data_IF_707780217639
#
_entry.id   IF_707780217639
#
_cell.length_a   1.000
_cell.length_b   1.000
_cell.length_c   1.000
_cell.angle_alpha   90.00
_cell.angle_beta   90.00
_cell.angle_gamma   90.00
#
_symmetry.space_group_name_H-M   'P 1'
#
loop_
_entity.id
_entity.type
_entity.pdbx_description
1 polymer ?
#
# COMPACT_ATOMS: atom_id res chain seq x y z
N UNK A 1 -23.67 20.85 9.48
CA UNK A 1 -23.35 19.51 9.78
C UNK A 1 -21.47 20.06 9.64
N UNK A 2 -21.04 19.94 11.06
CA UNK A 2 -19.70 20.02 11.17
C UNK A 2 -19.30 18.53 10.96
N UNK A 3 -18.39 18.54 9.89
CA UNK A 3 -17.35 17.44 9.96
C UNK A 3 -16.54 17.18 10.86
N UNK A 4 -16.72 15.99 11.64
CA UNK A 4 -15.59 15.44 12.49
C UNK A 4 -14.36 15.27 11.93
N UNK A 5 -13.42 15.87 11.63
CA UNK A 5 -11.97 15.57 11.01
C UNK A 5 -11.13 14.55 11.86
N UNK A 6 -11.31 13.31 12.17
CA UNK A 6 -10.52 12.55 12.75
C UNK A 6 -9.07 11.92 12.04
N UNK A 7 -7.88 12.54 13.15
CA UNK A 7 -7.11 12.18 12.63
C UNK A 7 -6.67 11.02 11.70
N UNK A 8 -6.58 11.57 10.22
CA UNK A 8 -5.93 10.49 9.24
C UNK A 8 -4.83 9.81 9.36
N UNK A 9 -4.13 10.36 10.59
CA UNK A 9 -2.75 9.51 10.54
C UNK A 9 -2.94 9.64 12.00
N UNK A 10 -2.13 8.77 12.37
CA UNK A 10 -1.85 7.93 14.31
C UNK A 10 -0.31 7.04 14.41
N UNK A 11 -0.12 7.94 15.29
CA UNK A 11 1.43 7.38 15.42
C UNK A 11 1.64 6.96 17.15
N UNK A 12 2.42 6.12 17.28
CA UNK A 12 3.22 5.87 18.71
C UNK A 12 4.67 5.03 17.90
N UNK A 13 5.25 5.05 19.08
CA UNK A 13 6.76 3.85 19.42
C UNK A 13 6.01 2.65 19.98
N UNK A 14 6.39 1.76 19.17
CA UNK A 14 6.25 0.20 19.33
C UNK A 14 7.83 -0.30 20.18
N UNK A 15 8.02 -0.29 21.13
CA UNK A 15 9.15 -1.83 21.77
C UNK A 15 10.54 -0.23 20.29
N UNK A 16 10.49 0.68 20.31
CA UNK A 16 11.36 1.08 20.25
C UNK A 16 11.85 1.16 18.41
N UNK A 17 10.47 1.24 17.77
CA UNK A 17 10.23 0.88 16.69
C UNK A 17 9.08 1.92 16.31
N UNK A 18 9.08 2.91 15.30
CA UNK A 18 8.12 3.76 15.00
C UNK A 18 7.10 3.25 14.47
N UNK A 19 5.62 3.73 14.76
CA UNK A 19 4.61 2.72 14.14
C UNK A 19 3.55 4.38 13.45
N UNK A 20 3.02 4.00 12.48
CA UNK A 20 2.11 5.02 12.33
C UNK A 20 1.16 4.15 11.12
N UNK A 21 -0.13 4.40 11.63
CA UNK A 21 -1.10 3.92 11.06
C UNK A 21 -1.93 5.47 10.15
N UNK A 22 -2.02 4.86 8.82
CA UNK A 22 -2.58 6.44 7.76
C UNK A 22 -4.01 5.29 7.08
N UNK A 23 -5.08 6.04 7.51
CA UNK A 23 -6.23 5.85 7.33
C UNK A 23 -6.81 5.83 5.90
N UNK A 24 -6.48 6.80 5.37
CA UNK A 24 -6.84 6.98 3.99
C UNK A 24 -6.21 8.31 3.68
N UNK A 25 -6.15 8.16 2.47
CA UNK A 25 -5.76 9.08 1.70
C UNK A 25 -6.97 10.42 0.69
N UNK A 26 -8.38 10.67 1.04
CA UNK A 26 -9.39 11.30 0.75
C UNK A 26 -9.10 12.69 1.52
N UNK A 27 -8.06 13.13 2.15
CA UNK A 27 -7.77 14.40 2.28
C UNK A 27 -6.66 14.38 1.70
N UNK A 28 -6.41 15.65 1.27
CA UNK A 28 -5.10 16.64 0.86
C UNK A 28 -4.17 16.77 1.76
N UNK A 29 -4.00 16.52 2.96
CA UNK A 29 -3.03 16.47 4.08
C UNK A 29 -2.35 15.41 4.23
N UNK A 30 -2.81 14.12 3.53
CA UNK A 30 -2.36 13.22 3.87
C UNK A 30 -0.82 12.83 4.49
N UNK A 31 0.31 13.10 3.14
CA UNK A 31 1.67 13.08 3.42
C UNK A 31 1.82 14.11 4.10
N UNK A 32 1.23 15.38 4.41
CA UNK A 32 1.54 16.42 5.46
C UNK A 32 1.67 15.77 6.81
N UNK A 33 0.78 15.25 7.21
CA UNK A 33 0.59 14.42 8.26
C UNK A 33 1.18 13.62 8.70
N UNK A 34 1.46 13.08 7.55
CA UNK A 34 2.44 11.38 7.57
C UNK A 34 3.70 12.08 8.14
N UNK A 35 4.62 13.20 7.45
CA UNK A 35 5.33 13.98 7.17
C UNK A 35 5.50 14.35 9.10
N UNK A 36 4.64 14.83 9.58
CA UNK A 36 4.44 15.06 10.82
C UNK A 36 4.62 14.65 11.94
N UNK A 37 3.81 13.07 11.52
CA UNK A 37 3.92 12.29 12.24
C UNK A 37 5.66 11.23 12.25
N UNK A 38 6.22 11.20 11.47
CA UNK A 38 7.83 10.71 11.66
C UNK A 38 8.58 11.61 12.05
N UNK A 39 7.94 13.30 11.84
CA UNK A 39 8.69 14.03 13.43
C UNK A 39 8.38 13.95 14.25
N UNK A 40 7.61 13.59 14.93
CA UNK A 40 6.99 13.41 16.12
C UNK A 40 7.67 12.06 16.45
N UNK A 41 7.80 10.66 15.75
CA UNK A 41 8.44 9.34 16.53
C UNK A 41 9.67 9.51 16.42
N UNK A 42 10.65 10.60 15.75
CA UNK A 42 11.93 10.77 15.73
C UNK A 42 12.49 11.89 16.67
N UNK A 43 11.28 12.99 17.20
CA UNK A 43 11.68 13.88 18.13
C UNK A 43 11.76 12.85 19.69
N UNK A 44 10.69 11.80 19.95
CA UNK A 44 10.11 10.87 21.30
C UNK A 44 11.68 9.89 21.21
N UNK A 45 11.91 9.56 19.98
CA UNK A 45 12.51 8.58 19.78
C UNK A 45 14.70 9.24 20.38
N UNK A 46 14.44 10.76 20.14
CA UNK A 46 15.50 11.23 20.31
C UNK A 46 16.59 11.18 19.38
N UNK A 47 16.04 11.04 18.49
CA UNK A 47 16.62 11.31 17.13
C UNK A 47 16.27 10.13 15.49
N UNK A 48 17.46 9.54 14.97
CA UNK A 48 17.08 8.43 13.75
C UNK A 48 16.02 7.47 14.42
N UNK A 49 15.07 7.00 13.71
CA UNK A 49 14.50 5.65 13.91
C UNK A 49 15.10 4.45 13.78
N UNK A 50 15.24 3.79 14.63
CA UNK A 50 15.74 2.10 14.17
C UNK A 50 14.97 1.51 13.09
N UNK A 51 14.10 2.01 12.70
CA UNK A 51 12.99 0.98 12.13
C UNK A 51 11.15 2.05 11.83
N UNK A 52 10.60 1.85 11.00
CA UNK A 52 9.64 2.47 10.95
C UNK A 52 8.19 1.44 10.10
N UNK A 53 7.42 1.21 10.75
CA UNK A 53 5.90 0.33 10.47
C UNK A 53 4.97 1.53 9.82
N UNK A 54 4.73 1.77 8.36
CA UNK A 54 3.31 2.34 7.99
C UNK A 54 2.52 1.16 7.78
N UNK A 55 1.31 0.89 8.33
CA UNK A 55 0.24 0.84 8.53
C UNK A 55 -0.87 0.99 7.47
N UNK A 56 -1.71 0.55 6.18
CA UNK A 56 -1.86 0.95 5.28
C UNK A 56 -3.54 -0.16 5.49
N UNK A 57 -3.12 -1.31 6.28
CA UNK A 57 -4.98 -2.17 6.61
C UNK A 57 -5.76 -1.71 6.48
N UNK A 58 -6.85 -2.17 5.73
CA UNK A 58 -8.05 -1.22 5.53
C UNK A 58 -8.26 0.55 4.78
N UNK A 59 -7.07 0.69 4.65
CA UNK A 59 -6.79 1.69 3.80
C UNK A 59 -7.42 1.53 2.08
N UNK A 60 -8.58 1.97 2.16
CA UNK A 60 -9.26 2.19 0.48
C UNK A 60 -8.75 2.72 -0.29
N UNK A 61 -8.13 3.67 0.12
CA UNK A 61 -7.23 4.58 -1.05
C UNK A 61 -7.73 6.09 -0.88
N UNK A 62 -7.76 6.61 -2.08
CA UNK A 62 -7.91 7.84 -1.84
C UNK A 62 -7.53 8.49 -3.53
N UNK A 63 -7.09 9.97 -2.83
CA UNK A 63 -6.50 11.05 -3.88
C UNK A 63 -5.31 10.46 -4.33
N UNK A 64 -4.67 10.28 -5.48
CA UNK A 64 -3.55 9.69 -6.36
C UNK A 64 -2.84 10.34 -6.41
N UNK A 65 -2.55 11.86 -6.25
CA UNK A 65 -1.56 12.65 -5.77
C UNK A 65 -0.86 12.95 -4.92
N UNK A 66 -1.83 12.32 -3.54
CA UNK A 66 -1.35 11.95 -1.90
C UNK A 66 -0.61 10.55 -2.23
N UNK A 67 -1.18 9.84 -2.98
CA UNK A 67 0.26 8.19 -3.33
C UNK A 67 1.36 8.85 -3.39
N UNK A 68 1.49 9.52 -4.13
CA UNK A 68 2.83 9.72 -4.74
C UNK A 68 3.75 10.67 -3.98
N UNK A 69 2.75 11.89 -3.53
CA UNK A 69 3.43 12.84 -2.23
C UNK A 69 3.77 11.63 -0.88
N UNK A 70 3.24 10.51 -0.81
CA UNK A 70 3.50 9.86 0.49
C UNK A 70 4.49 8.70 0.09
N UNK A 71 4.54 8.31 -1.03
CA UNK A 71 5.47 7.60 -1.57
C UNK A 71 7.25 8.26 -1.76
N UNK A 72 6.99 9.33 -2.05
CA UNK A 72 8.22 10.14 -2.01
C UNK A 72 8.90 10.51 -0.63
N UNK A 73 7.96 9.97 0.58
CA UNK A 73 8.73 10.39 1.61
C UNK A 73 9.99 9.26 1.93
N UNK A 74 10.01 7.95 1.11
CA UNK A 74 10.61 7.06 1.39
C UNK A 74 11.58 6.94 0.09
N UNK A 75 10.89 7.66 -0.94
CA UNK A 75 11.51 7.61 -2.35
C UNK A 75 12.36 8.78 -2.85
N UNK A 76 13.58 8.33 -3.71
CA UNK A 76 14.81 9.56 -3.54
C UNK A 76 14.45 9.76 -5.00
N UNK A 77 13.59 10.25 -5.96
CA UNK A 77 12.97 10.66 -6.59
C UNK A 77 12.48 9.61 -8.07
N UNK A 78 12.35 9.04 -9.24
CA UNK A 78 11.79 8.06 -9.81
C UNK A 78 10.17 7.34 -9.68
N UNK A 79 10.28 6.57 -10.78
CA UNK A 79 8.73 6.69 -11.21
C UNK A 79 7.82 5.63 -9.98
N UNK A 80 7.10 6.48 -8.98
CA UNK A 80 6.08 5.85 -8.24
C UNK A 80 4.80 5.00 -8.84
N UNK A 81 3.90 5.57 -10.34
CA UNK A 81 3.33 4.75 -10.95
C UNK A 81 2.90 5.33 -12.06
N UNK A 82 2.24 4.45 -13.65
CA UNK A 82 2.25 4.77 -14.24
C UNK A 82 0.17 4.78 -14.50
N UNK A 83 -0.08 5.91 -15.48
CA UNK A 83 -1.53 5.46 -15.55
C UNK A 83 -1.74 5.36 -17.30
N UNK A 84 -2.08 4.44 -17.77
CA UNK A 84 -2.27 4.16 -18.56
C UNK A 84 -3.88 3.84 -19.44
N UNK A 85 -4.32 4.66 -20.51
CA UNK A 85 -5.42 4.44 -21.17
C UNK A 85 -5.81 3.62 -22.45
N UNK A 86 -6.56 3.87 -22.72
CA UNK A 86 -6.82 2.93 -24.05
C UNK A 86 -6.27 3.06 -25.46
N UNK A 87 -5.78 4.46 -25.53
CA UNK A 87 -4.95 4.77 -26.80
C UNK A 87 -3.45 4.59 -26.39
N UNK A 88 -2.34 4.19 -26.68
CA UNK A 88 -1.00 3.93 -26.51
C UNK A 88 -0.15 5.08 -26.17
N UNK A 89 -0.84 6.47 -26.67
CA UNK A 89 0.20 7.57 -26.20
C UNK A 89 -0.59 8.23 -24.72
N UNK A 90 -1.96 7.77 -24.74
CA UNK A 90 -2.47 7.97 -23.35
C UNK A 90 -1.56 6.91 -21.72
N UNK A 91 -0.57 7.40 -21.89
CA UNK A 91 0.23 7.51 -20.61
C UNK A 91 0.76 8.42 -19.88
N UNK A 92 0.33 8.60 -18.40
CA UNK A 92 0.90 9.61 -17.79
C UNK A 92 1.96 8.80 -16.80
N UNK A 93 3.07 9.66 -16.10
CA UNK A 93 4.15 9.21 -15.44
C UNK A 93 4.06 9.91 -13.82
N UNK A 94 4.05 9.13 -12.98
CA UNK A 94 4.02 10.33 -11.34
C UNK A 94 5.45 9.41 -11.14
N UNK A 95 6.39 10.46 -10.63
CA UNK A 95 7.80 10.39 -10.07
C UNK A 95 7.79 10.83 -8.79
N UNK A 96 8.40 10.24 -8.10
CA UNK A 96 8.27 10.60 -6.75
C UNK A 96 9.80 11.90 -6.46
N UNK A 97 9.60 13.17 -5.75
CA UNK A 97 10.14 13.97 -5.73
C UNK A 97 12.09 12.90 -5.55
N UNK A 98 13.04 14.48 -5.21
CA UNK A 98 14.45 13.83 -4.90
C UNK A 98 13.92 14.44 -3.26
N UNK A 99 15.08 13.72 -2.35
CA UNK A 99 15.23 13.84 -0.58
C UNK A 99 13.91 12.63 -0.17
N UNK A 100 14.51 12.26 0.22
CA UNK A 100 13.21 10.73 0.92
C UNK A 100 13.69 11.62 2.55
N UNK A 101 12.60 11.59 3.06
CA UNK A 101 12.09 12.21 4.64
C UNK A 101 13.07 10.61 5.31
N UNK A 102 12.15 9.88 5.40
CA UNK A 102 13.10 8.79 5.77
C UNK A 102 13.85 7.29 4.89
N UNK A 103 14.88 7.23 5.24
CA UNK A 103 15.97 7.06 5.00
C UNK A 103 16.55 5.11 5.27
N UNK A 104 15.93 5.17 6.64
CA UNK A 104 15.93 3.62 7.28
C UNK A 104 14.80 2.68 6.68
N UNK A 105 14.98 1.16 7.68
CA UNK A 105 14.33 -0.02 7.48
C UNK A 105 12.67 0.12 7.57
N UNK A 106 11.87 0.15 6.97
CA UNK A 106 10.41 0.28 6.48
C UNK A 106 9.71 -1.17 5.83
N UNK A 107 8.41 -1.19 7.21
CA UNK A 107 8.30 -2.19 6.75
C UNK A 107 6.83 -1.73 6.43
N UNK A 108 5.44 -1.88 5.27
CA UNK A 108 4.71 -1.74 5.41
C UNK A 108 3.37 -2.99 5.17
N UNK A 109 2.54 -2.39 6.26
CA UNK A 109 1.70 -3.58 6.57
C UNK A 109 0.39 -3.51 5.71
N UNK A 110 -0.23 -4.48 4.84
CA UNK A 110 -1.54 -4.38 4.06
C UNK A 110 -2.38 -5.72 4.48
N UNK A 111 -3.90 -5.79 3.96
CA UNK A 111 -4.74 -6.28 3.90
C UNK A 111 -5.28 -6.32 2.53
N UNK A 112 -6.69 -7.11 2.48
CA UNK A 112 -7.48 -7.20 1.45
C UNK A 112 -8.37 -5.68 1.65
N UNK A 113 -8.12 -4.77 2.65
CA UNK A 113 -8.38 -3.76 2.83
C UNK A 113 -8.04 -2.71 2.22
N UNK A 114 -6.47 -3.26 1.96
CA UNK A 114 -5.95 -2.58 1.42
C UNK A 114 -6.29 -1.99 -0.38
N UNK A 115 -6.44 -1.00 -0.83
CA UNK A 115 -7.03 -0.64 -2.12
C UNK A 115 -6.10 0.88 -2.58
N UNK A 116 -6.73 0.94 -3.94
CA UNK A 116 -6.39 1.88 -5.24
C UNK A 116 -5.02 2.57 -4.82
N UNK A 117 -5.22 4.15 -3.83
CA UNK A 117 -3.89 4.76 -3.35
C UNK A 117 -3.13 4.10 -2.70
N UNK A 118 -3.75 3.04 -1.85
CA UNK A 118 -2.30 2.72 -1.05
C UNK A 118 -2.00 1.35 -1.57
N UNK A 119 -2.64 1.41 -2.51
CA UNK A 119 -1.88 -0.18 -3.29
C UNK A 119 -0.56 0.59 -4.31
N UNK A 120 -0.90 1.82 -4.59
CA UNK A 120 -0.34 2.44 -5.39
C UNK A 120 1.47 2.88 -4.69
N UNK A 121 1.34 3.13 -3.16
CA UNK A 121 2.13 3.48 -2.28
C UNK A 121 3.06 1.93 -2.03
N UNK A 122 2.57 1.14 -1.76
CA UNK A 122 2.82 -0.36 -1.17
C UNK A 122 3.41 -0.95 -2.77
N UNK A 123 2.98 -0.54 -3.76
CA UNK A 123 3.67 -1.63 -4.56
C UNK A 123 4.77 -0.05 -5.34
N UNK A 124 4.77 0.79 -5.59
CA UNK A 124 5.98 1.42 -5.68
C UNK A 124 7.01 1.51 -4.75
N UNK A 125 6.97 1.32 -3.18
CA UNK A 125 8.08 1.03 -2.15
C UNK A 125 8.19 -0.42 -2.41
N UNK A 126 7.40 -1.89 -2.55
CA UNK A 126 8.06 -2.70 -3.10
C UNK A 126 9.00 -2.96 -4.47
N UNK A 127 8.56 -2.40 -5.25
CA UNK A 127 9.13 -2.45 -6.59
C UNK A 127 10.63 -1.78 -6.66
N UNK A 128 10.80 -0.90 -5.84
CA UNK A 128 12.21 -0.15 -6.05
C UNK A 128 12.74 -0.56 -4.34
N UNK A 129 12.67 -2.10 -4.28
CA UNK A 129 13.62 -2.61 -3.00
C UNK A 129 13.76 -1.30 -1.95
N UNK A 130 12.51 -0.72 -1.72
CA UNK A 130 12.25 0.52 -0.10
C UNK A 130 12.00 -0.32 0.36
N UNK A 131 10.80 -1.01 0.66
CA UNK A 131 10.34 -1.26 1.95
C UNK A 131 10.15 -2.98 1.50
N UNK A 132 9.67 -3.58 2.72
CA UNK A 132 9.21 -4.89 2.54
C UNK A 132 7.46 -4.77 3.39
N UNK A 133 7.19 -5.59 2.01
CA UNK A 133 5.56 -5.77 2.68
C UNK A 133 5.56 -6.95 3.04
N UNK A 134 4.35 -6.69 4.33
CA UNK A 134 4.00 -7.32 5.04
C UNK A 134 2.65 -7.62 5.26
N UNK A 135 1.86 -8.95 5.62
CA UNK A 135 0.57 -8.84 5.85
C UNK A 135 -0.14 -10.12 4.66
N UNK A 136 -1.28 -9.21 4.49
CA UNK A 136 -1.88 -10.37 3.76
C UNK A 136 -2.23 -9.54 1.69
N UNK A 137 -2.12 -10.08 0.98
CA UNK A 137 -2.19 -9.92 -0.66
C UNK A 137 -3.49 -8.82 -0.34
N UNK A 138 -3.41 -7.14 -1.25
CA UNK A 138 -4.07 -5.77 -1.42
C UNK A 138 -5.63 -6.39 -2.34
N UNK A 139 -6.28 -5.50 -1.93
CA UNK A 139 -7.62 -5.88 -2.81
C UNK A 139 -7.69 -6.08 -4.25
N UNK A 140 -7.01 -5.48 -5.02
CA UNK A 140 -6.57 -5.22 -6.60
C UNK A 140 -7.37 -4.16 -7.46
N UNK A 141 -7.46 -2.85 -6.08
CA UNK A 141 -7.97 -1.92 -7.44
C UNK A 141 -7.06 -0.93 -7.90
N UNK A 142 -6.89 -1.76 -9.24
CA UNK A 142 -5.85 -0.87 -10.19
C UNK A 142 -6.31 0.28 -10.92
N UNK A 143 -7.52 0.60 -11.50
CA UNK A 143 -8.28 1.19 -12.17
C UNK A 143 -8.70 2.97 -11.67
N UNK A 144 -8.53 3.64 -12.76
CA UNK A 144 -8.66 4.90 -12.68
C UNK A 144 -10.84 5.61 -13.25
N UNK A 145 -11.22 5.94 -12.12
CA UNK A 145 -12.38 6.71 -12.70
C UNK A 145 -12.15 7.55 -12.92
N UNK A 146 -12.96 8.40 -14.02
CA UNK A 146 -13.29 9.63 -14.38
C UNK A 146 -14.25 10.38 -14.52
N UNK A 147 -14.44 11.51 -13.63
CA UNK A 147 -15.79 11.68 -13.48
C UNK A 147 -15.99 12.97 -14.94
N UNK A 148 -17.00 12.97 -15.57
CA UNK A 148 -17.28 13.62 -16.81
C UNK A 148 -18.92 14.04 -16.70
N UNK A 149 -18.78 15.66 -16.29
CA UNK A 149 -19.99 16.34 -16.14
C UNK A 149 -20.79 16.18 -17.68
N UNK A 150 -21.81 15.78 -17.80
CA UNK A 150 -22.97 15.69 -18.59
C UNK A 150 -23.31 17.54 -17.97
N UNK A 151 -23.38 18.02 -19.92
CA UNK A 151 -24.33 19.31 -20.18
C UNK A 151 -23.88 20.27 -18.60
N UNK A 152 -22.72 20.53 -18.57
CA UNK A 152 -21.43 21.32 -18.08
C UNK A 152 -21.83 20.84 -16.42
N UNK A 153 -22.34 20.32 -16.18
CA UNK A 153 -22.47 19.92 -14.78
C UNK A 153 -24.31 19.50 -14.78
N UNK A 154 -24.84 20.35 -15.34
CA UNK A 154 -26.10 20.34 -15.01
C UNK A 154 -27.26 19.06 -15.17
N UNK A 155 -26.47 18.00 -16.17
CA UNK A 155 -27.42 17.26 -16.07
C UNK A 155 -26.98 16.32 -15.17
N UNK A 156 -26.08 16.26 -14.00
CA UNK A 156 -25.26 15.39 -13.25
C UNK A 156 -23.92 14.77 -13.70
N UNK A 157 -22.99 13.45 -13.58
CA UNK A 157 -22.08 13.56 -14.12
C UNK A 157 -22.22 11.75 -14.24
N UNK A 158 -21.37 11.22 -15.49
CA UNK A 158 -20.52 9.99 -15.29
C UNK A 158 -19.50 9.33 -14.70
N UNK A 159 -19.75 9.09 -13.54
CA UNK A 159 -18.13 8.11 -13.44
C UNK A 159 -17.79 6.87 -14.01
N UNK A 160 -16.72 6.63 -14.96
CA UNK A 160 -16.49 5.87 -15.81
C UNK A 160 -14.50 5.60 -15.61
N UNK A 161 -14.46 4.20 -15.82
CA UNK A 161 -13.25 3.57 -15.65
C UNK A 161 -12.63 4.11 -16.94
N UNK A 162 -11.72 4.84 -17.07
CA UNK A 162 -11.07 5.34 -18.46
C UNK A 162 -9.56 4.74 -18.54
N UNK A 163 -8.92 4.77 -17.66
CA UNK A 163 -7.57 4.32 -17.17
C UNK A 163 -7.01 2.72 -16.09
N UNK A 164 -5.73 2.60 -16.46
CA UNK A 164 -5.50 1.37 -14.96
C UNK A 164 -4.41 2.48 -14.58
N UNK A 165 -3.49 1.89 -13.26
CA UNK A 165 -2.47 1.83 -12.86
C UNK A 165 -1.62 1.00 -12.95
N UNK A 166 -0.35 1.29 -13.42
CA UNK A 166 0.59 0.15 -13.62
C UNK A 166 2.17 0.79 -12.56
N UNK A 167 2.73 -0.09 -11.89
CA UNK A 167 3.82 0.10 -10.52
C UNK A 167 4.97 0.24 -11.88
N UNK A 168 6.08 0.42 -11.12
CA UNK A 168 7.28 0.69 -11.67
C UNK A 168 7.82 -0.32 -12.68
N UNK A 169 7.88 -1.63 -11.76
CA UNK A 169 8.03 -2.87 -12.84
C UNK A 169 7.12 -2.90 -13.93
N UNK A 170 6.27 -2.10 -14.03
CA UNK A 170 5.08 -2.71 -15.25
C UNK A 170 3.94 -3.34 -15.22
N UNK A 171 3.54 -4.02 -14.44
CA UNK A 171 2.68 -4.73 -13.65
C UNK A 171 1.29 -3.68 -13.18
N UNK A 172 0.31 -4.38 -13.71
CA UNK A 172 -0.98 -3.64 -13.06
C UNK A 172 -0.91 -4.37 -11.89
N UNK A 173 -2.23 -3.25 -11.21
CA UNK A 173 -2.67 -3.40 -10.04
C UNK A 173 -3.83 -4.33 -10.16
N UNK A 174 -4.62 -3.93 -11.24
CA UNK A 174 -6.00 -4.48 -11.53
C UNK A 174 -5.86 -5.98 -11.12
N UNK A 175 -6.90 -6.27 -10.23
CA UNK A 175 -7.29 -7.98 -9.98
C UNK A 175 -6.15 -8.82 -9.63
N UNK A 176 -5.19 -8.16 -9.31
CA UNK A 176 -4.12 -8.96 -9.22
C UNK A 176 -3.73 -7.81 -7.13
N UNK A 177 -3.74 -6.88 -7.30
CA UNK A 177 -2.93 -6.18 -5.89
C UNK A 177 -1.84 -6.34 -5.90
N UNK A 178 -1.08 -6.43 -4.75
CA UNK A 178 0.27 -6.05 -4.33
C UNK A 178 0.20 -7.37 -3.38
N UNK A 179 0.75 -8.49 -4.08
CA UNK A 179 1.42 -9.61 -2.85
C UNK A 179 2.23 -9.62 -2.02
N UNK A 180 2.20 -9.75 -0.86
CA UNK A 180 3.13 -9.35 0.27
C UNK A 180 4.61 -10.35 0.01
N UNK A 181 5.88 -9.62 0.44
CA UNK A 181 7.15 -10.09 0.62
C UNK A 181 6.77 -11.24 1.74
N UNK A 182 6.44 -11.00 2.73
CA UNK A 182 6.10 -11.31 4.04
C UNK A 182 4.72 -11.60 4.12
N UNK A 183 3.93 -12.78 3.80
CA UNK A 183 2.69 -13.08 4.25
C UNK A 183 2.47 -13.82 5.57
N UNK A 184 2.04 -12.64 6.72
CA UNK A 184 1.36 -13.03 8.01
C UNK A 184 0.00 -12.99 7.73
N UNK A 185 -0.53 -13.80 9.05
CA UNK A 185 -2.11 -13.84 9.14
C UNK A 185 -2.15 -13.60 10.66
N UNK A 186 -3.21 -13.03 10.32
CA UNK A 186 -4.09 -11.85 11.37
C UNK A 186 -4.88 -12.64 12.71
N UNK A 187 -4.86 -13.98 12.71
CA UNK A 187 -5.73 -15.24 13.21
C UNK A 187 -4.82 -16.51 12.54
N UNK A 188 -4.98 -17.02 13.76
CA UNK A 188 -4.44 -18.33 14.30
C UNK A 188 -5.21 -19.30 13.04
N UNK A 189 -4.34 -20.37 12.44
CA UNK A 189 -5.08 -21.52 11.22
C UNK A 189 -5.82 -22.32 11.98
N UNK A 190 -7.26 -21.71 11.81
CA UNK A 190 -8.35 -22.65 12.16
C UNK A 190 -8.87 -23.88 10.95
N UNK A 191 -7.63 -23.90 10.00
CA UNK A 191 -8.61 -25.19 8.90
C UNK A 191 -9.64 -24.13 7.99
N UNK A 192 -10.22 -23.23 8.54
CA UNK A 192 -11.15 -22.70 7.25
C UNK A 192 -10.39 -21.54 6.50
N UNK A 193 -11.23 -21.74 5.33
CA UNK A 193 -10.89 -20.45 3.87
C UNK A 193 -11.76 -19.25 4.85
N UNK A 194 -10.71 -18.56 4.68
CA UNK A 194 -11.60 -17.48 5.19
C UNK A 194 -11.84 -16.47 3.94
N UNK A 195 -13.37 -15.83 3.86
CA UNK A 195 -13.79 -15.10 2.43
C UNK A 195 -12.82 -13.97 2.50
N UNK A 196 -12.31 -13.44 1.68
CA UNK A 196 -11.61 -12.61 1.52
C UNK A 196 -12.49 -11.72 0.00
N UNK A 197 -12.45 -10.46 0.09
CA UNK A 197 -12.85 -10.15 -0.87
C UNK A 197 -11.83 -9.49 -2.04
N UNK A 198 -11.86 -9.64 -3.29
CA UNK A 198 -10.44 -8.81 -3.91
C UNK A 198 -11.52 -8.22 -5.16
N UNK A 199 -10.80 -7.92 -5.75
CA UNK A 199 -11.27 -7.04 -6.87
C UNK A 199 -11.49 -8.40 -8.05
N UNK A 200 -10.91 -9.44 -8.59
CA UNK A 200 -11.18 -10.37 -8.88
C UNK A 200 -12.26 -11.12 -8.76
N UNK A 201 -12.39 -11.66 -7.37
CA UNK A 201 -13.64 -12.04 -7.00
C UNK A 201 -15.01 -11.28 -7.28
N UNK A 202 -15.07 -10.21 -7.26
CA UNK A 202 -16.23 -9.27 -7.64
C UNK A 202 -17.10 -9.59 -9.04
N UNK A 203 -18.44 -9.45 -9.29
CA UNK A 203 -19.31 -9.45 -10.33
C UNK A 203 -18.51 -8.50 -11.47
N UNK A 204 -18.51 -8.79 -12.58
CA UNK A 204 -18.13 -8.10 -13.64
C UNK A 204 -16.87 -7.56 -13.51
N UNK A 205 -15.69 -8.21 -12.93
CA UNK A 205 -14.71 -7.97 -12.43
C UNK A 205 -13.60 -7.82 -14.01
N UNK A 206 -12.93 -6.89 -13.78
CA UNK A 206 -11.92 -6.66 -15.06
C UNK A 206 -11.17 -7.12 -15.44
N UNK A 207 -10.74 -8.62 -14.22
CA UNK A 207 -9.30 -9.35 -14.81
C UNK A 207 -9.89 -10.80 -15.71
N UNK A 208 -10.83 -10.86 -15.86
CA UNK A 208 -11.26 -11.08 -17.01
C UNK A 208 -10.97 -11.21 -17.92
N UNK A 209 -11.41 -10.23 -18.81
CA UNK A 209 -11.07 -9.90 -19.62
C UNK A 209 -9.44 -8.98 -19.74
N UNK A 210 -8.99 -8.35 -18.53
CA UNK A 210 -7.54 -7.83 -19.07
C UNK A 210 -6.74 -9.38 -19.35
N UNK A 211 -6.96 -10.25 -18.85
CA UNK A 211 -6.51 -11.65 -19.04
C UNK A 211 -6.21 -12.64 -20.14
N UNK A 212 -7.29 -12.12 -20.75
CA UNK A 212 -7.90 -12.79 -22.18
C UNK A 212 -7.30 -11.51 -23.01
N UNK A 213 -7.22 -10.15 -22.93
CA UNK A 213 -6.93 -9.41 -23.96
C UNK A 213 -4.92 -8.81 -23.58
N UNK A 214 -4.27 -8.70 -22.71
CA UNK A 214 -3.32 -8.36 -22.04
C UNK A 214 -1.98 -9.42 -21.33
N UNK A 215 -2.43 -10.45 -21.38
CA UNK A 215 -1.64 -11.78 -20.82
C UNK A 215 -1.01 -11.60 -19.53
N UNK A 216 -1.47 -10.70 -18.48
CA UNK A 216 -1.26 -10.78 -16.98
C UNK A 216 -0.89 -11.69 -16.03
N UNK A 217 0.02 -12.77 -16.00
CA UNK A 217 0.23 -13.01 -14.60
C UNK A 217 1.27 -12.72 -13.58
N UNK A 218 0.74 -12.42 -12.66
CA UNK A 218 1.57 -12.40 -11.17
C UNK A 218 2.65 -13.03 -11.09
N UNK A 219 3.65 -12.78 -11.74
CA UNK A 219 5.18 -13.62 -11.72
C UNK A 219 5.63 -13.46 -10.39
N UNK A 220 5.16 -13.23 -9.00
CA UNK A 220 5.64 -13.19 -7.78
C UNK A 220 4.79 -13.82 -7.66
N UNK A 221 6.14 -15.18 -6.94
CA UNK A 221 5.55 -16.25 -6.16
C UNK A 221 4.88 -16.10 -4.77
N UNK A 222 3.67 -16.45 -4.13
CA UNK A 222 3.22 -15.88 -3.28
C UNK A 222 3.67 -16.92 -2.15
N UNK A 223 4.31 -15.93 -0.62
CA UNK A 223 5.23 -16.59 -0.06
C UNK A 223 4.13 -17.57 1.08
N UNK A 224 4.53 -18.64 1.57
CA UNK A 224 4.01 -19.53 2.37
C UNK A 224 3.15 -18.54 4.01
N UNK A 225 1.76 -18.56 3.90
CA UNK A 225 1.53 -18.03 5.57
C UNK A 225 2.06 -18.22 6.77
N UNK A 226 2.44 -17.49 7.65
CA UNK A 226 2.67 -17.24 8.91
C UNK A 226 1.56 -17.28 9.74
N UNK A 227 0.90 -17.81 10.54
CA UNK A 227 -0.30 -17.70 11.72
C UNK A 227 0.56 -17.63 13.01
N UNK A 228 -0.42 -16.77 13.73
CA UNK A 228 -0.34 -16.60 15.36
C UNK A 228 -0.48 -17.97 15.49
N UNK A 229 0.48 -18.33 16.83
CA UNK A 229 0.04 -19.39 17.74
C UNK A 229 -1.26 -19.60 18.26
N UNK A 230 -1.79 -20.90 18.08
CA UNK A 230 -3.42 -20.99 18.96
C UNK A 230 -3.52 -20.63 20.03
N UNK A 231 -3.12 -20.40 20.89
CA UNK A 231 -2.66 -19.25 22.24
C UNK A 231 -2.73 -18.16 22.56
N UNK A 232 -2.65 -17.23 20.98
CA UNK A 232 -2.09 -16.09 20.71
C UNK A 232 -3.15 -15.21 21.36
N UNK A 233 -2.69 -13.90 21.96
CA UNK A 233 -3.21 -13.10 22.41
C UNK A 233 -4.50 -12.20 21.77
N UNK A 234 -5.88 -12.20 21.95
CA UNK A 234 -6.66 -11.27 20.96
C UNK A 234 -6.76 -9.72 21.00
N UNK A 235 -6.13 -9.14 21.90
CA UNK A 235 -5.56 -8.12 22.35
C UNK A 235 -3.99 -7.47 21.75
N UNK A 236 -3.16 -8.75 21.05
CA UNK A 236 -2.34 -8.14 20.44
C UNK A 236 -2.32 -8.34 19.32
N UNK A 237 -1.64 -7.40 18.75
CA UNK A 237 -0.96 -7.51 16.78
C UNK A 237 -0.18 -8.43 16.38
N UNK A 238 -0.45 -9.55 16.19
CA UNK A 238 0.82 -10.76 15.54
C UNK A 238 1.22 -9.95 14.61
N UNK A 239 1.08 -9.18 13.22
CA UNK A 239 1.57 -8.92 12.57
C UNK A 239 2.36 -7.89 12.74
N UNK A 240 1.46 -6.54 13.83
CA UNK A 240 3.13 -5.49 13.83
C UNK A 240 3.98 -6.23 14.86
N UNK A 241 3.66 -7.33 16.05
CA UNK A 241 5.05 -7.86 16.22
C UNK A 241 5.74 -8.79 15.59
N UNK A 242 5.51 -9.26 14.88
CA UNK A 242 6.16 -9.84 13.43
C UNK A 242 7.32 -8.62 12.61
N UNK A 243 6.43 -7.42 12.77
CA UNK A 243 7.31 -6.56 11.83
C UNK A 243 8.24 -5.58 13.03
N UNK A 244 8.02 -5.59 14.00
CA UNK A 244 8.91 -5.51 15.15
C UNK A 244 10.19 -6.04 15.55
N UNK A 245 9.31 -7.08 15.61
CA UNK A 245 10.78 -8.49 15.49
C UNK A 245 11.75 -8.43 14.30
N UNK A 246 11.10 -8.33 13.18
CA UNK A 246 12.24 -8.61 11.80
C UNK A 246 13.13 -7.19 11.79
N UNK A 247 12.79 -6.26 12.42
CA UNK A 247 13.18 -4.17 12.33
C UNK A 247 14.19 -4.62 13.24
N UNK A 248 14.18 -5.25 14.53
CA UNK A 248 14.99 -5.43 15.49
C UNK A 248 16.23 -6.59 15.20
N UNK A 249 15.62 -7.71 14.18
CA UNK A 249 16.78 -8.73 14.67
C UNK A 249 17.62 -8.38 13.71
N UNK A 250 18.00 -7.79 12.89
CA UNK A 250 18.92 -7.36 11.83
C UNK A 250 19.03 -7.89 10.76
N UNK A 251 18.25 -9.15 10.80
CA UNK A 251 17.89 -9.72 9.15
C UNK A 251 16.96 -8.74 8.47
N UNK A 252 16.85 -7.74 8.63
CA UNK A 252 15.91 -6.79 7.83
C UNK A 252 16.52 -6.48 6.22
N UNK A 253 17.56 -6.50 6.02
CA UNK A 253 18.29 -6.06 5.12
C UNK A 253 19.00 -7.59 4.66
N UNK A 254 18.89 -8.20 4.48
CA UNK A 254 18.79 -9.44 4.67
C UNK A 254 18.00 -9.73 3.14
N UNK A 255 16.34 -9.81 4.28
CA UNK A 255 15.35 -10.20 3.47
C UNK A 255 15.12 -9.17 2.65
N UNK A 256 15.33 -8.28 2.54
CA UNK A 256 15.01 -7.01 1.66
C UNK A 256 15.86 -7.32 0.35
N UNK A 257 17.49 -7.64 0.51
CA UNK A 257 17.97 -7.99 -0.44
C UNK A 257 17.55 -9.52 -1.42
N UNK A 258 17.47 -10.03 -0.17
CA UNK A 258 16.68 -11.29 -0.89
C UNK A 258 15.15 -11.32 -2.08
N UNK A 259 14.43 -10.47 -1.57
CA UNK A 259 13.36 -10.03 -2.02
C UNK A 259 13.52 -8.93 -3.72
N UNK A 260 14.43 -8.45 -3.86
CA UNK A 260 14.65 -7.51 -4.84
C UNK A 260 16.53 -7.00 -4.94
N UNK A 261 17.32 -8.06 -4.32
CA UNK A 261 19.00 -8.04 -5.03
C UNK A 261 18.86 -8.85 -6.41
N UNK A 262 19.18 -8.22 -7.47
CA UNK A 262 20.09 -8.67 -8.41
C UNK A 262 21.50 -9.60 -7.51
#
# INVERSE_FOLDING_TARGET
REVIHGRAVRQRMIKGIGYVYLETFTSDKAARDLNEAIDLLKKENGGALPGLILDLRGNGGGLLTQSVKVASLFLDGGEVVSVRGRKKNDRERYHAKRGRKYAGPLIVLTNSGTASASEIVSAALQDRGRALIMGTRTFGKGSVQSVIPLDGGRKGALRLTTARYFTPSGRSIQGLGVTPDIWVESHPDDGKSHIRIYESSLPHALNKIILKTEGQEENRKTPKPQYPPKDWPEDKDFQVEQAVKLLKSGLYFSKLHQAFGE
#
